data_IF_298964718177
#
_entry.id   IF_298964718177
#
_cell.length_a   1.000
_cell.length_b   1.000
_cell.length_c   1.000
_cell.angle_alpha   90.00
_cell.angle_beta   90.00
_cell.angle_gamma   90.00
#
_symmetry.space_group_name_H-M   'P 1'
#
loop_
_entity.id
_entity.type
_entity.pdbx_description
1 polymer ?
#
# COMPACT_ATOMS: atom_id res chain seq x y z
N UNK A 1 55.39 -70.55 12.42
CA UNK A 1 54.37 -71.58 11.76
C UNK A 1 52.89 -71.28 12.68
N UNK A 2 51.68 -71.37 11.72
CA UNK A 2 50.19 -71.68 11.98
C UNK A 2 49.64 -70.84 12.98
N UNK A 3 48.63 -70.10 12.47
CA UNK A 3 47.36 -69.87 11.43
C UNK A 3 46.12 -69.94 12.23
N UNK A 4 45.18 -69.03 12.18
CA UNK A 4 44.06 -68.95 12.20
C UNK A 4 43.26 -69.13 13.77
N UNK A 5 41.96 -68.28 13.79
CA UNK A 5 40.84 -68.11 13.47
C UNK A 5 40.29 -66.77 14.27
N UNK A 6 39.67 -66.54 13.43
CA UNK A 6 37.86 -65.05 14.02
C UNK A 6 37.43 -64.78 15.28
N UNK A 7 36.86 -63.75 15.53
CA UNK A 7 35.47 -63.73 15.68
C UNK A 7 35.21 -62.41 15.90
N UNK A 8 34.35 -61.98 14.80
CA UNK A 8 33.39 -60.69 14.78
C UNK A 8 33.06 -60.10 15.88
N UNK A 9 33.01 -59.09 16.32
CA UNK A 9 31.94 -58.03 16.93
C UNK A 9 31.65 -56.95 16.15
N UNK A 10 30.22 -57.07 16.00
CA UNK A 10 29.16 -56.15 15.11
C UNK A 10 29.31 -55.08 15.87
N UNK A 11 30.03 -53.79 15.86
CA UNK A 11 29.53 -52.00 16.17
C UNK A 11 28.98 -51.35 15.29
N UNK A 12 27.49 -51.64 15.36
CA UNK A 12 26.73 -50.13 14.26
C UNK A 12 27.23 -48.80 14.34
N UNK A 13 27.19 -48.24 13.43
CA UNK A 13 27.65 -46.72 13.46
C UNK A 13 26.64 -45.95 14.10
N UNK A 14 27.60 -44.69 14.46
CA UNK A 14 27.19 -43.63 15.35
C UNK A 14 26.33 -42.78 14.44
N UNK A 15 24.95 -42.41 15.22
CA UNK A 15 24.32 -41.48 14.74
C UNK A 15 24.65 -40.05 14.59
N UNK A 16 24.81 -39.50 13.13
CA UNK A 16 24.97 -38.33 12.85
C UNK A 16 23.98 -37.68 13.32
N UNK A 17 24.81 -36.40 14.53
CA UNK A 17 23.64 -35.42 14.65
C UNK A 17 23.22 -34.39 13.65
N UNK A 18 21.73 -34.22 13.30
CA UNK A 18 21.36 -33.67 12.62
C UNK A 18 21.47 -32.15 12.84
N UNK A 19 22.27 -31.42 12.07
CA UNK A 19 21.89 -29.91 12.73
C UNK A 19 20.59 -29.29 12.07
N UNK A 20 20.31 -28.28 13.35
CA UNK A 20 19.42 -27.77 12.97
C UNK A 20 18.65 -26.84 11.46
N UNK A 21 17.59 -27.94 10.88
CA UNK A 21 17.27 -27.29 9.67
C UNK A 21 17.09 -25.79 9.64
N UNK A 22 17.11 -24.91 8.86
CA UNK A 22 17.20 -23.85 8.63
C UNK A 22 16.26 -22.60 9.07
N UNK A 23 16.27 -21.86 9.95
CA UNK A 23 15.73 -20.85 10.19
C UNK A 23 15.22 -20.41 9.14
N UNK A 24 13.81 -20.04 8.32
CA UNK A 24 13.48 -19.36 7.82
C UNK A 24 13.44 -17.89 8.10
N UNK A 25 14.60 -17.36 7.32
CA UNK A 25 15.07 -16.08 7.23
C UNK A 25 14.28 -15.06 6.33
N UNK A 26 13.04 -15.08 6.65
CA UNK A 26 12.29 -14.61 5.55
C UNK A 26 12.93 -13.32 5.09
N UNK A 27 13.13 -12.51 4.11
CA UNK A 27 13.91 -11.53 3.77
C UNK A 27 13.37 -10.26 4.76
N UNK A 28 14.25 -9.49 5.16
CA UNK A 28 13.69 -7.92 6.17
C UNK A 28 12.73 -7.33 4.84
N UNK A 29 11.32 -7.54 5.79
CA UNK A 29 10.02 -7.05 4.99
C UNK A 29 10.44 -5.35 4.87
N UNK A 30 10.86 -5.40 3.68
CA UNK A 30 10.82 -3.55 3.18
C UNK A 30 10.18 -2.89 4.39
N UNK A 31 10.85 -2.17 4.31
CA UNK A 31 10.20 -0.67 5.56
C UNK A 31 10.39 0.29 5.23
N UNK A 32 9.29 0.89 4.97
CA UNK A 32 8.85 2.22 4.21
C UNK A 32 7.46 2.17 3.71
N UNK A 33 7.10 3.27 3.20
CA UNK A 33 5.73 3.34 2.53
C UNK A 33 5.95 3.03 1.20
N UNK A 34 5.17 2.24 0.65
CA UNK A 34 4.98 1.65 -0.77
C UNK A 34 3.61 2.05 -1.20
N UNK A 35 4.05 2.31 -2.94
CA UNK A 35 3.15 3.02 -3.94
C UNK A 35 2.00 2.25 -3.67
N UNK A 36 0.62 2.95 -4.06
CA UNK A 36 -0.72 1.75 -4.15
C UNK A 36 -1.05 2.36 -5.62
N UNK A 37 -2.05 1.43 -5.87
CA UNK A 37 -2.89 1.63 -6.67
C UNK A 37 -4.29 2.32 -6.09
N UNK A 38 -4.82 2.72 -7.03
CA UNK A 38 -6.39 3.65 -6.32
C UNK A 38 -7.14 2.32 -7.74
N UNK A 39 -7.76 1.20 -7.21
CA UNK A 39 -8.66 0.32 -7.55
C UNK A 39 -9.79 0.51 -7.94
N UNK A 40 -10.40 1.15 -7.13
CA UNK A 40 -11.98 1.63 -7.28
C UNK A 40 -12.59 2.56 -6.06
N UNK A 41 -13.59 3.16 -6.41
CA UNK A 41 -14.51 3.81 -5.45
C UNK A 41 -15.84 2.91 -5.42
N UNK A 42 -15.76 2.21 -4.55
CA UNK A 42 -17.47 1.88 -4.14
C UNK A 42 -18.44 1.71 -3.10
N UNK A 43 -19.41 1.40 -3.54
CA UNK A 43 -20.98 2.08 -2.73
C UNK A 43 -21.43 0.57 -1.86
N UNK A 44 -21.08 0.79 -0.89
CA UNK A 44 -21.96 0.28 0.14
C UNK A 44 -23.56 -0.26 -0.22
N UNK A 45 -24.13 -0.91 -0.80
CA UNK A 45 -25.03 -1.33 -0.63
C UNK A 45 -26.63 -1.21 0.00
N UNK A 46 -25.81 -1.27 1.84
CA UNK A 46 -27.09 -1.33 2.84
C UNK A 46 -26.63 0.02 3.54
N UNK A 47 -25.64 1.05 3.48
CA UNK A 47 -25.52 1.82 4.59
C UNK A 47 -25.38 3.15 3.46
N UNK A 48 -25.20 2.96 1.72
CA UNK A 48 -24.96 4.16 0.60
C UNK A 48 -23.61 4.69 1.47
N UNK A 49 -22.60 4.21 2.01
CA UNK A 49 -21.39 4.79 2.42
C UNK A 49 -20.20 4.70 0.95
N UNK A 50 -19.75 5.57 0.59
CA UNK A 50 -18.45 5.27 -0.35
C UNK A 50 -17.38 4.64 0.27
N UNK A 51 -16.30 3.82 -0.42
CA UNK A 51 -15.34 3.32 0.20
C UNK A 51 -14.33 3.65 -1.45
N UNK A 52 -13.16 3.94 -0.74
CA UNK A 52 -11.56 3.63 -2.29
C UNK A 52 -11.04 2.80 -1.43
N UNK A 53 -10.90 1.87 -2.47
CA UNK A 53 -10.35 0.31 -2.39
C UNK A 53 -8.77 0.64 -3.10
N UNK A 54 -7.50 0.69 -2.45
CA UNK A 54 -6.07 1.14 -2.62
C UNK A 54 -5.73 -0.75 -2.68
N UNK A 55 -4.58 -0.83 -3.36
CA UNK A 55 -3.91 -2.11 -3.44
C UNK A 55 -2.34 -1.94 -3.79
N UNK A 56 -1.49 -2.14 -2.52
CA UNK A 56 -0.20 -2.41 -2.74
C UNK A 56 0.82 -2.94 -4.07
N UNK A 57 1.60 -2.17 -4.42
CA UNK A 57 2.25 -2.62 -5.85
C UNK A 57 3.02 -3.35 -5.47
N UNK A 58 3.56 -3.54 -4.17
CA UNK A 58 4.88 -3.98 -3.80
C UNK A 58 4.40 -5.39 -2.86
N UNK A 59 3.15 -6.06 -2.26
CA UNK A 59 2.48 -6.85 -1.28
C UNK A 59 1.09 -7.21 -1.84
N UNK A 60 0.58 -6.60 -2.59
CA UNK A 60 -0.71 -6.97 -2.94
C UNK A 60 -1.71 -6.59 -1.80
N UNK A 61 -1.12 -6.12 -0.33
CA UNK A 61 -1.95 -5.89 0.51
C UNK A 61 -3.43 -4.57 0.34
N UNK A 62 -4.45 -5.28 0.52
CA UNK A 62 -5.36 -4.23 0.18
C UNK A 62 -5.94 -3.11 1.67
N UNK A 63 -5.75 -2.09 1.12
CA UNK A 63 -6.63 -0.91 2.14
C UNK A 63 -7.89 -0.08 1.56
N UNK A 64 -8.26 -0.13 2.48
CA UNK A 64 -10.33 0.28 2.22
C UNK A 64 -10.49 1.32 3.09
N UNK A 65 -11.05 2.47 2.69
CA UNK A 65 -11.27 4.07 3.31
C UNK A 65 -12.82 4.30 3.48
N UNK A 66 -13.55 4.28 4.20
CA UNK A 66 -14.69 4.70 3.97
C UNK A 66 -14.84 6.61 4.09
N UNK A 67 -15.22 6.99 2.75
CA UNK A 67 -15.02 8.28 2.34
C UNK A 67 -16.51 8.98 2.35
N UNK A 68 -16.89 10.43 2.40
CA UNK A 68 -18.04 10.94 2.45
C UNK A 68 -18.30 11.06 0.57
N UNK A 69 -19.31 11.25 0.46
CA UNK A 69 -20.16 11.50 -0.99
C UNK A 69 -19.23 12.38 -1.98
N UNK A 70 -19.03 13.27 -1.75
CA UNK A 70 -18.43 14.52 -2.32
C UNK A 70 -16.66 14.43 -2.39
N UNK A 71 -16.30 13.94 -1.44
CA UNK A 71 -15.12 13.05 -1.47
C UNK A 71 -15.24 11.96 -2.51
N UNK A 72 -16.37 10.70 -2.54
CA UNK A 72 -15.93 10.01 -3.72
C UNK A 72 -16.31 10.20 -4.82
N UNK A 73 -17.00 11.46 -5.53
CA UNK A 73 -16.97 12.00 -6.80
C UNK A 73 -15.90 12.45 -7.17
N UNK A 74 -15.04 13.35 -6.01
CA UNK A 74 -13.53 13.96 -6.44
C UNK A 74 -12.59 13.00 -6.86
N UNK A 75 -12.99 11.63 -6.71
CA UNK A 75 -11.73 10.63 -6.62
C UNK A 75 -12.21 9.58 -7.89
N UNK A 76 -13.67 9.26 -8.09
CA UNK A 76 -13.90 8.31 -9.06
C UNK A 76 -14.18 9.01 -10.53
N UNK A 77 -14.51 10.09 -10.28
CA UNK A 77 -14.27 10.82 -11.84
C UNK A 77 -13.01 10.75 -12.93
N UNK A 78 -12.01 11.27 -12.18
CA UNK A 78 -10.79 11.72 -12.81
C UNK A 78 -10.19 9.78 -12.39
N UNK A 79 -10.62 8.87 -11.91
CA UNK A 79 -10.49 7.57 -11.91
C UNK A 79 -10.73 6.87 -12.96
N UNK A 80 -12.18 7.21 -13.39
CA UNK A 80 -12.64 6.51 -14.57
C UNK A 80 -12.13 7.58 -16.22
N UNK A 81 -11.42 8.25 -16.00
CA UNK A 81 -10.47 9.14 -16.99
C UNK A 81 -12.05 10.14 -17.77
N UNK A 82 -12.94 10.45 -17.00
CA UNK A 82 -13.56 11.12 -17.45
C UNK A 82 -13.48 13.10 -16.91
N UNK A 83 -13.69 13.63 -18.29
CA UNK A 83 -13.24 15.08 -17.64
C UNK A 83 -14.55 15.95 -17.51
N UNK A 84 -14.96 16.27 -16.65
CA UNK A 84 -16.22 16.90 -15.90
C UNK A 84 -16.40 18.57 -17.09
N UNK A 85 -17.61 19.15 -17.09
CA UNK A 85 -17.69 20.06 -18.04
C UNK A 85 -17.21 20.95 -17.76
N UNK A 86 -17.24 21.53 -16.60
CA UNK A 86 -16.11 22.49 -15.47
C UNK A 86 -15.43 22.26 -14.60
N UNK A 87 -14.15 22.76 -14.28
CA UNK A 87 -13.33 22.21 -13.61
C UNK A 87 -13.74 22.41 -12.08
N UNK A 88 -13.73 21.35 -11.27
CA UNK A 88 -13.80 20.64 -9.93
C UNK A 88 -12.72 21.44 -8.79
N UNK A 89 -13.02 21.34 -7.50
CA UNK A 89 -12.45 21.81 -6.65
C UNK A 89 -10.85 21.45 -6.80
N UNK A 90 -10.36 20.16 -7.10
CA UNK A 90 -9.45 19.69 -7.23
C UNK A 90 -8.57 19.84 -8.67
N UNK A 91 -9.11 20.37 -9.67
CA UNK A 91 -8.70 20.48 -11.01
C UNK A 91 -8.71 22.35 -10.74
N UNK A 92 -9.09 22.96 -9.80
CA UNK A 92 -8.89 24.00 -9.17
C UNK A 92 -7.46 24.40 -8.52
N UNK A 93 -7.18 23.50 -8.05
CA UNK A 93 -5.90 23.29 -7.04
C UNK A 93 -4.94 23.44 -7.47
N UNK A 94 -4.70 22.28 -8.99
CA UNK A 94 -4.03 21.66 -9.57
C UNK A 94 -3.96 22.92 -10.91
N UNK A 95 -4.16 23.61 -11.17
CA UNK A 95 -3.78 25.01 -11.93
C UNK A 95 -4.05 25.96 -11.22
N UNK A 96 -3.99 26.47 -10.00
CA UNK A 96 -3.64 27.18 -9.06
C UNK A 96 -2.32 26.84 -8.90
N UNK A 97 -1.43 25.41 -8.67
CA UNK A 97 0.00 24.64 -8.69
C UNK A 97 0.57 24.93 -9.76
N UNK A 98 0.01 24.78 -10.64
CA UNK A 98 0.47 25.37 -12.48
C UNK A 98 0.97 26.56 -12.32
N UNK A 99 0.01 27.79 -11.24
CA UNK A 99 0.15 29.46 -12.33
C UNK A 99 1.24 29.62 -11.15
N UNK A 100 1.34 29.19 -9.87
CA UNK A 100 2.14 29.33 -8.85
C UNK A 100 4.22 28.34 -9.10
N UNK A 101 3.88 27.70 -9.86
CA UNK A 101 5.05 27.27 -10.65
C UNK A 101 5.05 26.11 -9.46
N UNK A 102 4.37 25.35 -8.85
CA UNK A 102 4.56 24.34 -7.85
C UNK A 102 4.04 23.00 -8.51
N UNK A 103 4.58 21.88 -7.93
CA UNK A 103 4.38 20.85 -8.47
C UNK A 103 4.23 19.45 -7.53
N UNK A 104 2.71 19.01 -7.66
CA UNK A 104 2.80 17.91 -6.51
C UNK A 104 3.56 16.44 -7.19
N UNK A 105 4.30 16.01 -6.37
CA UNK A 105 5.68 15.44 -6.49
C UNK A 105 5.30 13.83 -5.74
N UNK A 106 4.40 13.55 -4.62
CA UNK A 106 3.83 12.46 -4.55
C UNK A 106 2.60 13.11 -3.55
N UNK A 107 2.11 11.80 -3.02
CA UNK A 107 1.06 11.93 -1.41
C UNK A 107 1.76 10.47 -0.88
N UNK A 108 1.79 10.93 0.12
CA UNK A 108 1.35 10.03 1.63
C UNK A 108 0.47 9.33 2.37
N UNK A 109 0.02 8.32 2.96
CA UNK A 109 -1.03 8.17 3.34
C UNK A 109 -0.63 7.66 4.55
N UNK A 110 -0.08 8.81 5.72
CA UNK A 110 1.29 8.37 6.90
C UNK A 110 0.48 7.43 8.10
N UNK A 111 -0.67 7.66 8.60
CA UNK A 111 -0.76 7.12 9.84
C UNK A 111 -2.75 6.97 10.04
N UNK A 112 -2.68 6.12 11.02
CA UNK A 112 -4.41 5.97 11.54
C UNK A 112 -3.91 5.92 13.09
N UNK A 113 -4.81 6.77 13.46
CA UNK A 113 -5.29 6.97 14.77
C UNK A 113 -6.72 7.59 14.97
N UNK A 114 -6.97 7.03 16.11
CA UNK A 114 -9.03 6.98 16.88
C UNK A 114 -9.62 6.89 15.39
N UNK A 115 -9.37 5.98 14.56
CA UNK A 115 -10.51 5.95 13.20
C UNK A 115 -10.32 6.74 12.32
N UNK A 116 -9.18 7.60 12.33
CA UNK A 116 -8.76 8.63 11.65
C UNK A 116 -7.25 8.64 11.05
N UNK A 117 -7.36 8.40 9.19
CA UNK A 117 -6.36 8.82 8.45
C UNK A 117 -5.58 10.11 7.91
N UNK A 118 -4.04 10.02 8.01
CA UNK A 118 -3.86 11.34 7.84
C UNK A 118 -2.75 11.02 6.62
N UNK A 119 -2.74 12.01 5.81
CA UNK A 119 -2.13 11.97 5.30
C UNK A 119 -1.20 13.34 4.75
N UNK A 120 -0.40 13.45 3.81
CA UNK A 120 1.00 14.63 3.54
C UNK A 120 1.02 14.42 2.10
N UNK A 121 0.84 15.77 1.75
CA UNK A 121 1.15 16.36 0.08
C UNK A 121 2.47 16.47 -0.17
N UNK A 122 3.24 16.14 -0.45
CA UNK A 122 4.59 16.40 -0.68
C UNK A 122 4.69 17.23 -2.04
N UNK A 123 5.31 18.55 -2.41
CA UNK A 123 5.23 19.82 -3.15
C UNK A 123 6.43 20.11 -3.72
N UNK A 124 7.09 20.54 -4.74
CA UNK A 124 8.17 20.96 -5.02
C UNK A 124 7.66 22.52 -5.94
N UNK A 125 8.44 23.34 -4.88
CA UNK A 125 8.36 24.75 -5.02
C UNK A 125 9.85 25.84 -4.68
N UNK A 126 10.22 26.57 -5.69
CA UNK A 126 11.18 27.12 -6.20
C UNK A 126 12.26 25.90 -6.00
N UNK A 127 12.19 24.49 -6.11
CA UNK A 127 13.61 23.44 -5.78
C UNK A 127 13.43 22.90 -4.81
N UNK A 128 12.71 23.51 -3.81
CA UNK A 128 12.85 22.97 -2.11
C UNK A 128 11.65 22.12 -2.05
N UNK A 129 11.36 21.28 -1.15
CA UNK A 129 10.19 20.52 -1.11
C UNK A 129 9.21 21.21 0.42
N UNK A 130 8.09 21.26 0.10
CA UNK A 130 7.27 21.63 1.05
C UNK A 130 6.13 20.32 1.31
N UNK A 131 5.94 20.26 2.37
CA UNK A 131 4.63 19.56 2.79
C UNK A 131 3.37 20.14 3.30
N UNK A 132 2.46 19.43 2.74
CA UNK A 132 1.16 19.88 3.29
C UNK A 132 0.45 18.71 4.25
N UNK A 133 -0.22 18.95 5.04
CA UNK A 133 -1.33 18.16 5.90
C UNK A 133 -2.63 17.98 5.07
N UNK A 134 -3.21 17.12 4.84
CA UNK A 134 -4.20 17.09 4.33
C UNK A 134 -4.75 15.45 4.33
N UNK A 135 -6.40 15.70 4.29
CA UNK A 135 -7.14 14.03 4.31
C UNK A 135 -6.60 13.35 3.29
N UNK A 136 -6.47 11.95 3.78
CA UNK A 136 -6.28 10.87 2.38
C UNK A 136 -6.92 11.23 0.84
N UNK A 137 -8.36 11.36 1.15
CA UNK A 137 -9.26 11.63 0.08
C UNK A 137 -9.28 13.11 -0.60
N UNK A 138 -8.56 13.78 -0.33
CA UNK A 138 -8.20 15.16 -1.00
C UNK A 138 -6.94 14.98 -1.83
N UNK A 139 -5.81 13.99 -0.99
CA UNK A 139 -4.71 13.82 -1.29
C UNK A 139 -4.72 12.88 -2.11
N UNK A 140 -5.61 11.90 -2.46
CA UNK A 140 -6.06 10.84 -3.48
C UNK A 140 -6.32 11.63 -4.69
N UNK A 141 -7.03 12.69 -4.52
CA UNK A 141 -8.07 13.00 -5.98
C UNK A 141 -7.06 14.15 -6.75
N UNK A 142 -6.28 14.82 -6.07
CA UNK A 142 -4.86 15.75 -6.39
C UNK A 142 -3.98 14.20 -7.29
N UNK A 143 -3.82 13.27 -6.50
CA UNK A 143 -2.48 12.48 -7.42
C UNK A 143 -3.09 12.12 -8.63
N UNK A 144 -4.62 11.55 -8.17
CA UNK A 144 -4.54 10.84 -10.09
C UNK A 144 -5.24 11.79 -11.02
N UNK A 145 -4.91 12.62 -10.63
CA UNK A 145 -5.40 13.91 -11.82
C UNK A 145 -3.82 14.56 -12.16
N UNK A 146 -2.98 15.12 -11.07
CA UNK A 146 -1.60 14.96 -11.66
C UNK A 146 -0.86 13.70 -12.09
N UNK A 147 -1.27 12.81 -12.00
CA UNK A 147 -0.62 11.20 -12.34
C UNK A 147 0.45 11.21 -11.20
N UNK A 148 0.55 11.80 -10.08
CA UNK A 148 1.66 11.86 -8.65
C UNK A 148 1.50 10.57 -8.35
N UNK A 149 2.27 9.54 -7.99
CA UNK A 149 2.53 8.19 -6.58
C UNK A 149 1.21 8.28 -5.97
N UNK A 150 0.72 7.43 -5.48
CA UNK A 150 0.11 7.69 -3.91
C UNK A 150 0.81 6.62 -3.51
N UNK A 151 1.39 6.81 -2.30
CA UNK A 151 1.64 6.18 -0.91
C UNK A 151 1.17 5.77 0.21
N UNK A 152 1.52 4.55 0.76
CA UNK A 152 0.96 4.33 1.84
C UNK A 152 2.01 3.66 2.92
N UNK A 153 2.18 4.17 4.24
CA UNK A 153 2.74 3.81 5.39
C UNK A 153 2.18 2.04 5.71
N UNK A 154 3.91 1.61 5.96
CA UNK A 154 3.61 -0.10 6.03
C UNK A 154 2.74 0.16 7.46
N UNK A 155 2.78 0.50 8.39
CA UNK A 155 2.24 1.30 9.64
C UNK A 155 0.23 1.40 9.26
N UNK A 156 0.51 1.39 8.60
CA UNK A 156 -1.04 1.89 8.08
C UNK A 156 -1.85 0.90 7.90
N UNK A 157 -0.52 0.07 7.08
CA UNK A 157 -1.84 -1.25 6.44
C UNK A 157 -1.40 -2.13 8.28
N UNK A 158 -1.05 -2.10 8.77
CA UNK A 158 -0.45 -3.07 10.02
C UNK A 158 -1.97 -2.61 10.98
N UNK A 159 -1.77 -1.52 11.05
CA UNK A 159 -3.30 -1.00 12.10
C UNK A 159 -4.55 -1.39 12.00
N UNK A 160 -4.56 -1.75 10.25
CA UNK A 160 -5.84 -2.11 9.65
C UNK A 160 -6.22 -3.16 9.53
N UNK A 161 -5.18 -4.16 9.45
CA UNK A 161 -5.50 -5.52 9.43
C UNK A 161 -5.65 -6.09 8.11
N UNK A 162 -4.58 -5.25 7.22
CA UNK A 162 -4.75 -5.50 5.76
C UNK A 162 -4.34 -6.96 5.19
N UNK A 163 -5.39 -7.33 4.82
CA UNK A 163 -4.96 -8.94 4.49
C UNK A 163 -4.61 -8.73 3.03
N UNK A 164 -3.85 -9.77 2.24
CA UNK A 164 -3.77 -10.30 0.82
C UNK A 164 -5.39 -10.59 0.10
N UNK A 165 -5.53 -9.98 -0.77
CA UNK A 165 -6.98 -10.65 -1.47
C UNK A 165 -7.25 -11.98 -1.70
N UNK A 166 -7.96 -12.40 -0.94
CA UNK A 166 -8.28 -13.63 -1.14
C UNK A 166 -8.83 -14.25 -2.54
N UNK A 167 -8.16 -14.92 -3.95
CA UNK A 167 -8.58 -14.94 -5.05
C UNK A 167 -10.14 -15.01 -5.56
N UNK A 168 -10.65 -14.07 -6.44
CA UNK A 168 -11.98 -13.61 -7.49
C UNK A 168 -12.66 -14.39 -7.02
N UNK A 169 -14.13 -13.73 -7.61
CA UNK A 169 -14.94 -14.72 -7.52
C UNK A 169 -15.19 -15.69 -8.26
N UNK A 170 -15.77 -16.89 -7.60
CA UNK A 170 -15.92 -18.25 -8.26
C UNK A 170 -17.64 -17.92 -8.36
N UNK A 171 -17.97 -17.30 -9.25
CA UNK A 171 -18.89 -17.60 -10.29
C UNK A 171 -19.15 -17.35 -11.52
#
# INVERSE_FOLDING_TARGET
MIALVSFAVLGAPERAQLAPEGADVSPPKATGPQEVEVVAVLMDQRTQQPTVLLQGKRDKRSLAMTIGLAEATGIAVPLQGATPPRPLTHDLFLTLFGRLKVTLTRVVITDLRNDTYYAMIYLTANGAEVQLDARPSDAIALAIRAKAPVLVEDRVFEKTGARAPRGGPSI
#
